data_IF_918400310775
#
_entry.id   IF_918400310775
#
_cell.length_a   1.000
_cell.length_b   1.000
_cell.length_c   1.000
_cell.angle_alpha   90.00
_cell.angle_beta   90.00
_cell.angle_gamma   90.00
#
_symmetry.space_group_name_H-M   'P 1'
#
loop_
_entity.id
_entity.type
_entity.pdbx_description
1 polymer ?
#
# COMPACT_ATOMS: atom_id res chain seq x y z
N UNK A 1 24.26 41.63 -72.32
CA UNK A 1 24.14 40.38 -71.66
C UNK A 1 25.28 40.94 -70.06
N UNK A 2 24.67 40.51 -69.06
CA UNK A 2 25.77 40.99 -68.06
C UNK A 2 26.59 39.33 -67.46
N UNK A 3 27.77 39.76 -66.87
CA UNK A 3 29.00 38.45 -66.86
C UNK A 3 27.94 37.79 -66.08
N UNK A 4 28.09 36.58 -66.41
CA UNK A 4 28.28 35.31 -65.21
C UNK A 4 29.27 35.14 -64.40
N UNK A 5 29.15 35.76 -62.96
CA UNK A 5 30.08 35.98 -61.61
C UNK A 5 30.20 33.57 -61.68
N UNK A 6 31.00 33.72 -62.18
CA UNK A 6 32.26 32.30 -61.48
C UNK A 6 32.34 32.06 -60.28
N UNK A 7 31.06 31.52 -59.10
CA UNK A 7 32.08 31.69 -58.23
C UNK A 7 32.78 30.36 -58.06
N UNK A 8 34.17 30.30 -57.83
CA UNK A 8 35.04 29.60 -57.41
C UNK A 8 34.67 29.10 -56.12
N UNK A 9 33.79 28.19 -56.19
CA UNK A 9 34.12 27.17 -55.25
C UNK A 9 35.36 26.44 -54.73
N UNK A 10 35.66 26.83 -53.69
CA UNK A 10 36.60 26.34 -52.84
C UNK A 10 36.63 24.84 -52.17
N UNK A 11 36.58 23.84 -52.83
CA UNK A 11 35.72 22.73 -52.57
C UNK A 11 36.92 21.82 -51.35
N UNK A 12 38.16 22.59 -50.93
CA UNK A 12 39.00 22.21 -50.47
C UNK A 12 39.21 22.89 -48.74
N UNK A 13 38.83 24.45 -49.12
CA UNK A 13 38.03 25.07 -48.00
C UNK A 13 37.02 24.78 -47.15
N UNK A 14 35.82 24.20 -47.61
CA UNK A 14 34.54 23.83 -47.82
C UNK A 14 34.48 22.82 -46.74
N UNK A 15 35.31 21.51 -47.12
CA UNK A 15 35.43 20.43 -46.63
C UNK A 15 36.27 20.10 -45.07
N UNK A 16 37.46 21.14 -45.67
CA UNK A 16 38.01 21.25 -44.03
C UNK A 16 37.12 21.77 -42.61
N UNK A 17 36.27 22.79 -43.09
CA UNK A 17 35.81 23.57 -42.02
C UNK A 17 34.17 22.49 -41.91
N UNK A 18 33.99 21.57 -42.46
CA UNK A 18 32.27 20.67 -42.40
C UNK A 18 33.71 19.50 -41.59
N UNK A 19 34.72 19.28 -41.64
CA UNK A 19 35.47 18.19 -41.45
C UNK A 19 36.28 18.48 -39.70
N UNK A 20 36.12 19.94 -39.47
CA UNK A 20 36.33 20.48 -38.38
C UNK A 20 34.65 20.70 -37.48
N UNK A 21 34.30 21.08 -38.11
CA UNK A 21 32.32 20.89 -37.74
C UNK A 21 32.36 19.58 -36.66
N UNK A 22 32.24 18.41 -38.17
CA UNK A 22 31.69 17.49 -36.94
C UNK A 22 32.60 16.75 -36.53
N UNK A 23 34.21 17.13 -36.26
CA UNK A 23 35.30 16.37 -35.19
C UNK A 23 34.76 17.02 -33.74
N UNK A 24 34.09 18.84 -34.17
CA UNK A 24 33.93 18.81 -32.84
C UNK A 24 32.60 18.33 -32.49
N UNK A 25 31.86 18.43 -33.03
CA UNK A 25 29.85 17.23 -32.63
C UNK A 25 30.63 15.89 -32.25
N UNK A 26 31.54 15.42 -32.83
CA UNK A 26 32.05 13.84 -32.50
C UNK A 26 32.35 14.39 -31.19
N UNK A 27 33.55 14.89 -31.06
CA UNK A 27 33.89 15.20 -29.37
C UNK A 27 33.07 15.71 -28.71
N UNK A 28 31.37 16.22 -28.73
CA UNK A 28 30.68 16.79 -27.90
C UNK A 28 30.07 15.76 -27.30
N UNK A 29 29.96 14.73 -28.52
CA UNK A 29 29.09 13.19 -28.43
C UNK A 29 29.52 12.42 -27.87
N UNK A 30 30.92 12.28 -27.75
CA UNK A 30 31.21 11.45 -27.37
C UNK A 30 31.93 11.98 -25.72
N UNK A 31 31.99 13.24 -25.07
CA UNK A 31 31.88 14.30 -24.32
C UNK A 31 30.85 13.40 -22.83
N UNK A 32 29.37 13.58 -23.60
CA UNK A 32 28.45 13.47 -23.36
C UNK A 32 27.81 11.69 -22.89
N UNK A 33 28.25 11.22 -23.62
CA UNK A 33 28.31 9.48 -24.06
C UNK A 33 29.05 9.28 -22.34
N UNK A 34 30.34 9.95 -22.52
CA UNK A 34 31.10 9.59 -21.24
C UNK A 34 30.68 9.73 -20.14
N UNK A 35 30.13 10.69 -19.99
CA UNK A 35 29.15 11.85 -18.80
C UNK A 35 27.95 10.38 -18.30
N UNK A 36 27.58 10.07 -19.30
CA UNK A 36 26.05 9.03 -18.63
C UNK A 36 26.80 7.91 -18.50
N UNK A 37 27.71 7.42 -18.97
CA UNK A 37 28.55 6.27 -18.80
C UNK A 37 29.05 6.07 -17.54
N UNK A 38 28.94 7.27 -16.80
CA UNK A 38 30.00 7.46 -15.63
C UNK A 38 28.75 7.38 -14.82
N UNK A 39 27.73 8.32 -15.16
CA UNK A 39 26.77 8.35 -14.11
C UNK A 39 25.81 7.26 -14.05
N UNK A 40 25.88 6.12 -15.07
CA UNK A 40 25.45 5.27 -15.02
C UNK A 40 26.06 3.96 -13.99
N UNK A 41 27.69 3.66 -14.61
CA UNK A 41 28.13 2.86 -13.51
C UNK A 41 27.91 3.15 -11.85
N UNK A 42 28.43 4.42 -11.12
CA UNK A 42 27.84 5.04 -10.15
C UNK A 42 26.76 4.61 -9.34
N UNK A 43 25.32 4.91 -10.64
CA UNK A 43 24.05 4.30 -9.96
C UNK A 43 23.91 2.84 -9.80
N UNK A 44 24.74 1.95 -10.71
CA UNK A 44 24.64 0.80 -10.56
C UNK A 44 25.44 0.13 -10.42
N UNK A 45 27.00 0.23 -9.81
CA UNK A 45 27.92 -0.50 -8.86
C UNK A 45 28.06 0.15 -7.53
N UNK A 46 28.03 1.84 -7.56
CA UNK A 46 28.46 1.96 -6.32
C UNK A 46 27.59 2.46 -4.92
N UNK A 47 26.30 2.99 -5.83
CA UNK A 47 25.15 2.93 -5.26
C UNK A 47 23.80 2.29 -5.31
N UNK A 48 24.11 0.75 -5.33
CA UNK A 48 23.53 -0.21 -5.94
C UNK A 48 22.71 -0.28 -4.87
N UNK A 49 23.27 -0.69 -3.63
CA UNK A 49 22.63 -1.26 -2.68
C UNK A 49 21.73 -0.21 -1.92
N UNK A 50 22.10 1.03 -1.45
CA UNK A 50 21.10 2.11 -1.30
C UNK A 50 20.01 2.27 -1.98
N UNK A 51 20.02 2.27 -3.21
CA UNK A 51 19.17 2.26 -4.22
C UNK A 51 17.78 1.12 -4.10
N UNK A 52 18.45 -0.06 -4.18
CA UNK A 52 17.78 -1.40 -4.02
C UNK A 52 17.26 -1.37 -2.18
N UNK A 53 18.04 -1.05 -1.30
CA UNK A 53 16.90 -0.91 -0.19
C UNK A 53 16.02 0.12 0.04
N UNK A 54 16.13 1.64 -0.90
CA UNK A 54 14.69 2.46 -0.70
C UNK A 54 13.68 1.92 -1.62
N UNK A 55 14.35 0.88 -2.77
CA UNK A 55 13.34 0.57 -3.79
C UNK A 55 12.67 -0.70 -2.88
N UNK A 56 13.33 -1.26 -2.07
CA UNK A 56 12.97 -2.50 -0.98
C UNK A 56 11.93 -1.74 -0.29
N UNK A 57 12.37 -0.89 0.75
CA UNK A 57 11.58 0.48 1.32
C UNK A 57 9.99 0.74 0.80
N UNK A 58 10.31 1.02 -0.33
CA UNK A 58 9.02 1.62 -1.06
C UNK A 58 7.90 0.21 -1.34
N UNK A 59 8.62 -0.90 -1.70
CA UNK A 59 7.72 -2.06 -1.85
C UNK A 59 7.31 -2.90 -0.82
N UNK A 60 7.81 -2.57 0.11
CA UNK A 60 7.14 -3.69 1.75
C UNK A 60 6.73 -2.49 2.50
N UNK A 61 5.41 -3.10 2.36
CA UNK A 61 4.44 -2.66 2.95
C UNK A 61 4.27 -3.45 4.97
N UNK A 62 4.54 -2.38 5.71
CA UNK A 62 4.81 -2.99 7.00
C UNK A 62 3.40 -2.71 7.69
N UNK A 63 2.44 -4.09 7.79
CA UNK A 63 1.50 -4.05 8.18
C UNK A 63 1.58 -4.61 9.63
N UNK A 64 0.93 -3.85 10.59
CA UNK A 64 1.17 -4.14 11.78
C UNK A 64 0.31 -5.38 12.07
N UNK A 65 1.28 -6.59 13.02
CA UNK A 65 0.24 -7.56 13.17
C UNK A 65 0.03 -7.51 14.94
N UNK A 66 -1.26 -7.29 15.38
CA UNK A 66 -1.35 -7.10 16.81
C UNK A 66 -1.41 -8.53 17.80
N UNK A 67 -0.73 -7.86 18.26
CA UNK A 67 0.01 -9.22 19.31
C UNK A 67 -1.11 -9.76 19.96
N UNK A 68 -1.11 -11.56 20.25
CA UNK A 68 -2.30 -12.34 20.99
C UNK A 68 -2.21 -11.95 22.38
N UNK A 69 -3.07 -11.36 22.63
CA UNK A 69 -3.29 -11.57 24.70
C UNK A 69 -3.21 -13.04 24.98
N UNK A 70 -2.04 -13.17 26.34
CA UNK A 70 -2.24 -14.28 26.51
C UNK A 70 -4.14 -14.88 27.61
N UNK A 71 -3.84 -16.37 27.56
CA UNK A 71 -5.27 -16.51 28.52
C UNK A 71 -5.07 -16.27 29.61
N UNK A 72 -6.11 -16.36 30.21
CA UNK A 72 -6.02 -15.77 32.13
C UNK A 72 -6.98 -16.72 32.63
N UNK A 73 -5.92 -17.74 33.59
CA UNK A 73 -6.68 -18.81 34.34
C UNK A 73 -6.80 -18.70 35.91
N UNK A 74 -7.85 -19.43 36.40
CA UNK A 74 -7.60 -19.26 38.24
C UNK A 74 -6.98 -20.11 38.63
N UNK A 75 -6.48 -19.92 40.23
CA UNK A 75 -5.65 -20.85 40.63
C UNK A 75 -6.02 -22.55 40.40
N UNK A 76 -7.03 -22.87 40.23
CA UNK A 76 -8.03 -24.20 39.49
C UNK A 76 -7.37 -24.60 38.22
N UNK A 77 -7.06 -24.08 37.49
CA UNK A 77 -7.00 -23.97 36.58
C UNK A 77 -8.16 -23.23 35.23
N UNK A 78 -8.94 -23.47 35.91
CA UNK A 78 -10.27 -22.68 35.16
C UNK A 78 -10.39 -21.51 34.70
N UNK A 79 -10.62 -21.42 33.00
CA UNK A 79 -10.27 -20.04 32.20
C UNK A 79 -11.31 -19.24 32.22
N UNK A 80 -10.80 -17.81 32.95
CA UNK A 80 -11.33 -16.96 33.04
C UNK A 80 -11.24 -15.83 32.08
N UNK A 81 -10.93 -16.17 30.93
CA UNK A 81 -10.42 -15.15 29.72
C UNK A 81 -9.92 -16.12 28.73
N UNK A 82 -10.53 -16.07 27.91
CA UNK A 82 -10.29 -16.30 26.42
C UNK A 82 -9.85 -15.34 24.96
N UNK A 83 -9.37 -15.81 23.72
CA UNK A 83 -9.67 -15.09 22.61
C UNK A 83 -10.27 -16.11 22.05
N UNK A 84 -11.57 -15.29 21.30
CA UNK A 84 -12.14 -15.59 20.23
C UNK A 84 -12.08 -15.12 18.97
N UNK A 85 -12.44 -15.46 17.98
CA UNK A 85 -11.71 -15.41 16.58
C UNK A 85 -13.15 -14.33 16.05
N UNK A 86 -13.00 -13.47 15.88
CA UNK A 86 -14.41 -12.02 15.09
C UNK A 86 -14.00 -12.15 13.76
N UNK A 87 -14.55 -12.62 12.87
CA UNK A 87 -14.43 -11.97 11.30
C UNK A 87 -14.90 -10.48 11.36
N UNK A 88 -14.06 -9.61 10.70
CA UNK A 88 -14.57 -8.27 10.22
C UNK A 88 -14.15 -8.35 8.60
N UNK A 89 -15.25 -7.48 8.07
CA UNK A 89 -15.39 -6.75 6.66
C UNK A 89 -14.59 -5.42 6.77
N UNK A 90 -13.66 -5.64 5.55
CA UNK A 90 -12.52 -4.63 5.74
C UNK A 90 -12.10 -4.33 3.76
N UNK A 91 -12.49 -2.99 3.60
CA UNK A 91 -12.40 -2.71 2.44
C UNK A 91 -11.05 -1.86 2.13
N UNK A 92 -10.17 -2.16 0.42
CA UNK A 92 -8.94 -1.52 0.17
C UNK A 92 -9.13 -1.04 -0.95
N UNK A 93 -9.11 0.27 -0.68
CA UNK A 93 -9.92 1.09 -1.30
C UNK A 93 -9.10 1.22 -2.88
N UNK A 94 -7.62 1.26 -2.98
CA UNK A 94 -6.51 0.75 -3.80
C UNK A 94 -7.44 -0.49 -5.20
N UNK A 95 -7.70 -1.19 -4.70
CA UNK A 95 -8.07 -2.87 -5.70
C UNK A 95 -9.75 -2.34 -5.75
N UNK A 96 -10.64 -1.24 -5.53
CA UNK A 96 -11.71 -1.15 -5.30
C UNK A 96 -11.77 -0.24 -7.12
N UNK A 97 -12.49 -0.26 -7.98
CA UNK A 97 -12.61 0.20 -9.20
C UNK A 97 -13.39 1.24 -8.33
N UNK A 98 -14.62 1.28 -8.07
CA UNK A 98 -15.75 2.03 -7.85
C UNK A 98 -16.34 1.30 -6.33
N UNK A 99 -16.13 2.42 -5.61
CA UNK A 99 -16.33 2.28 -4.12
C UNK A 99 -17.65 1.93 -3.77
N UNK A 100 -18.51 2.79 -4.40
CA UNK A 100 -20.35 3.47 -4.33
C UNK A 100 -20.71 1.76 -4.72
N UNK A 101 -20.23 1.42 -5.66
CA UNK A 101 -21.04 0.44 -6.57
C UNK A 101 -20.64 -1.03 -5.85
N UNK A 102 -19.10 -0.85 -5.31
CA UNK A 102 -18.85 -2.29 -4.54
C UNK A 102 -19.51 -2.28 -3.20
N UNK A 103 -20.01 -1.30 -2.44
CA UNK A 103 -20.88 -1.00 -1.21
C UNK A 103 -22.35 -1.52 -1.48
N UNK A 104 -22.79 -1.01 -2.78
CA UNK A 104 -24.30 -1.25 -3.27
C UNK A 104 -23.95 -2.93 -3.16
N UNK A 105 -23.26 -3.66 -3.81
CA UNK A 105 -23.35 -5.30 -4.45
C UNK A 105 -23.18 -5.63 -2.91
N UNK A 106 -22.46 -4.86 -1.82
CA UNK A 106 -22.16 -5.62 -0.52
C UNK A 106 -23.44 -5.38 0.45
N UNK A 107 -24.08 -4.60 0.58
CA UNK A 107 -25.33 -4.56 1.16
C UNK A 107 -26.73 -5.28 0.81
N UNK A 108 -26.58 -5.83 -0.16
CA UNK A 108 -27.05 -7.49 -0.65
C UNK A 108 -27.22 -8.61 -0.10
N UNK A 109 -25.66 -8.46 0.30
CA UNK A 109 -25.07 -9.89 0.97
C UNK A 109 -25.20 -9.85 1.92
N UNK A 110 -24.91 -8.58 2.87
CA UNK A 110 -24.33 -8.71 4.37
C UNK A 110 -25.11 -7.00 4.60
N UNK A 111 -26.52 -7.24 5.91
CA UNK A 111 -26.95 -5.69 6.48
C UNK A 111 -25.88 -5.17 7.01
N UNK A 112 -25.71 -3.64 6.24
CA UNK A 112 -24.89 -2.81 6.70
C UNK A 112 -25.75 -1.69 7.25
N UNK A 113 -25.12 -1.32 8.40
CA UNK A 113 -26.07 -0.48 9.37
C UNK A 113 -25.24 1.19 8.90
N UNK A 114 -26.46 2.46 8.92
CA UNK A 114 -25.97 3.79 8.49
C UNK A 114 -24.89 4.48 9.35
N UNK A 115 -24.45 3.43 10.71
CA UNK A 115 -23.51 4.13 11.73
C UNK A 115 -22.22 3.34 11.11
N UNK A 116 -22.22 2.06 10.38
CA UNK A 116 -21.39 1.21 9.59
C UNK A 116 -20.63 2.24 8.56
N UNK A 117 -21.40 2.85 8.00
CA UNK A 117 -20.82 3.53 6.51
C UNK A 117 -20.47 5.22 7.02
N UNK A 118 -20.46 5.82 8.01
CA UNK A 118 -20.28 7.00 8.68
C UNK A 118 -19.02 6.79 9.12
N UNK A 119 -19.08 5.34 10.03
CA UNK A 119 -17.64 5.18 10.47
C UNK A 119 -16.77 5.10 9.53
N UNK A 120 -16.86 4.55 8.44
CA UNK A 120 -16.48 3.80 7.47
C UNK A 120 -15.65 5.14 6.32
N UNK A 121 -16.37 5.89 6.35
CA UNK A 121 -16.04 6.89 4.82
C UNK A 121 -15.07 7.87 6.36
N UNK A 122 -15.61 8.30 7.47
CA UNK A 122 -14.55 8.96 8.84
C UNK A 122 -13.57 8.29 8.46
N UNK A 123 -13.31 6.93 8.55
CA UNK A 123 -11.91 6.23 8.36
C UNK A 123 -11.09 6.27 7.50
N UNK A 124 -11.76 6.35 5.98
CA UNK A 124 -11.33 6.27 4.83
C UNK A 124 -10.31 7.59 4.31
N UNK A 125 -10.71 8.71 4.71
CA UNK A 125 -10.51 10.14 4.62
C UNK A 125 -9.34 10.25 5.25
N UNK A 126 -9.05 9.24 6.39
CA UNK A 126 -7.39 9.63 7.44
C UNK A 126 -6.68 7.93 7.22
N UNK A 127 -7.22 7.26 6.64
CA UNK A 127 -6.33 5.95 6.11
C UNK A 127 -5.40 6.27 4.67
N UNK A 128 -4.75 5.64 4.39
CA UNK A 128 -3.78 5.59 3.25
C UNK A 128 -4.32 4.06 2.32
N UNK A 129 -4.84 4.48 1.07
CA UNK A 129 -5.57 3.89 -0.50
C UNK A 129 -4.86 2.66 0.22
N UNK A 130 -4.06 1.93 0.29
CA UNK A 130 -3.52 0.54 0.40
C UNK A 130 -3.81 -0.13 1.69
N UNK A 131 -4.21 0.89 2.43
CA UNK A 131 -4.48 -0.09 3.94
C UNK A 131 -5.98 -0.30 3.99
N UNK A 132 -6.69 -1.64 4.33
CA UNK A 132 -7.93 -2.37 4.56
C UNK A 132 -8.65 -1.54 5.55
N UNK A 133 -9.79 -1.09 5.32
CA UNK A 133 -10.72 0.41 6.15
C UNK A 133 -11.61 -0.92 6.37
N UNK A 134 -11.64 -0.88 8.00
CA UNK A 134 -13.05 -1.98 8.18
C UNK A 134 -14.07 -1.04 8.16
N UNK A 135 -15.33 -1.50 7.33
CA UNK A 135 -16.51 -1.37 7.18
C UNK A 135 -17.47 -1.84 8.31
N UNK A 136 -17.83 -3.30 8.31
CA UNK A 136 -18.73 -4.18 9.65
C UNK A 136 -17.27 -5.21 10.19
N UNK A 137 -17.78 -4.61 11.38
CA UNK A 137 -17.47 -5.46 13.00
C UNK A 137 -18.70 -7.29 13.27
N UNK A 138 -17.65 -8.09 13.68
CA UNK A 138 -18.80 -9.29 13.69
C UNK A 138 -19.38 -10.08 12.68
N UNK A 139 -18.90 -10.31 11.67
CA UNK A 139 -19.37 -11.09 10.21
C UNK A 139 -20.17 -12.12 11.51
N UNK A 140 -21.46 -12.88 10.83
CA UNK A 140 -21.40 -14.61 11.02
C UNK A 140 -21.07 -15.32 10.45
N UNK A 141 -20.79 -16.52 10.78
CA UNK A 141 -20.90 -17.67 9.98
C UNK A 141 -21.45 -17.67 8.40
N UNK A 142 -22.28 -17.54 8.45
CA UNK A 142 -23.29 -17.22 7.32
C UNK A 142 -22.72 -15.97 5.86
N UNK A 143 -22.67 -15.41 6.92
CA UNK A 143 -22.46 -13.87 6.08
C UNK A 143 -20.84 -14.14 5.40
N UNK A 144 -20.23 -14.64 6.66
CA UNK A 144 -18.76 -14.83 6.12
C UNK A 144 -18.51 -16.03 4.76
N UNK A 145 -19.58 -16.74 4.77
CA UNK A 145 -19.68 -17.78 3.92
C UNK A 145 -20.41 -17.20 2.32
N UNK A 146 -21.32 -16.89 2.42
CA UNK A 146 -21.89 -15.70 1.42
C UNK A 146 -21.17 -14.90 0.86
N UNK A 147 -19.87 -14.01 1.77
CA UNK A 147 -18.99 -13.55 0.90
C UNK A 147 -17.90 -14.22 0.39
N UNK A 148 -17.27 -15.57 0.86
CA UNK A 148 -16.23 -16.49 0.55
C UNK A 148 -17.11 -16.67 -0.95
N UNK A 149 -18.20 -16.85 -1.18
CA UNK A 149 -18.53 -17.26 -2.67
C UNK A 149 -18.24 -16.39 -3.49
N UNK A 150 -18.93 -15.62 -2.72
CA UNK A 150 -19.08 -13.83 -3.77
C UNK A 150 -17.95 -12.76 -4.25
N UNK A 151 -16.56 -13.70 -3.53
CA UNK A 151 -15.36 -13.01 -3.44
C UNK A 151 -14.79 -12.89 -5.04
N UNK A 152 -15.35 -13.44 -5.96
CA UNK A 152 -14.85 -13.01 -7.27
C UNK A 152 -15.42 -11.95 -7.60
N UNK A 153 -16.61 -11.32 -7.37
CA UNK A 153 -17.41 -10.07 -7.54
C UNK A 153 -17.19 -9.02 -7.44
N UNK A 154 -16.50 -9.47 -5.91
CA UNK A 154 -16.03 -8.17 -4.86
C UNK A 154 -14.52 -8.21 -4.57
N UNK A 155 -13.70 -7.24 -5.63
CA UNK A 155 -12.29 -6.63 -6.01
C UNK A 155 -11.92 -6.03 -4.67
N UNK A 156 -10.95 -6.31 -4.20
CA UNK A 156 -10.81 -5.16 -2.99
C UNK A 156 -11.12 -5.23 -1.74
N UNK A 157 -12.50 -6.16 -1.67
CA UNK A 157 -13.03 -7.00 -0.12
C UNK A 157 -12.48 -7.98 0.59
N UNK A 158 -11.79 -7.74 1.90
CA UNK A 158 -11.05 -8.82 2.25
C UNK A 158 -11.77 -9.24 3.61
N UNK A 159 -11.95 -10.39 3.56
CA UNK A 159 -12.59 -10.64 5.42
C UNK A 159 -11.56 -11.53 6.66
N UNK A 160 -10.99 -10.65 7.36
CA UNK A 160 -9.94 -10.46 8.17
C UNK A 160 -10.44 -11.24 9.43
N UNK A 161 -9.59 -12.11 10.30
CA UNK A 161 -10.33 -12.78 11.48
C UNK A 161 -9.57 -11.50 12.96
N UNK A 162 -10.04 -11.04 13.39
CA UNK A 162 -9.32 -10.94 14.59
C UNK A 162 -9.65 -11.69 15.59
N UNK A 163 -8.81 -11.74 16.62
CA UNK A 163 -8.91 -12.53 18.31
C UNK A 163 -9.61 -10.90 19.22
N UNK A 164 -11.04 -11.09 19.55
CA UNK A 164 -11.65 -10.32 20.18
C UNK A 164 -11.87 -11.25 21.96
N UNK A 165 -11.44 -10.63 22.82
CA UNK A 165 -11.39 -10.82 24.00
C UNK A 165 -12.66 -11.53 24.51
N UNK A 166 -12.69 -12.79 25.11
CA UNK A 166 -14.23 -12.73 25.24
C UNK A 166 -13.82 -13.79 26.75
N UNK A 167 -15.25 -13.36 28.13
CA UNK A 167 -14.89 -13.51 29.19
C UNK A 167 -15.82 -14.72 29.52
N UNK A 168 -15.66 -15.69 29.92
CA UNK A 168 -16.68 -17.12 29.72
C UNK A 168 -17.90 -16.83 31.24
N UNK A 169 -17.33 -16.16 31.95
CA UNK A 169 -17.69 -16.10 33.29
C UNK A 169 -18.89 -14.23 33.56
N UNK A 170 -18.87 -13.98 32.03
CA UNK A 170 -19.44 -12.47 32.09
C UNK A 170 -18.66 -11.35 32.85
N UNK A 171 -19.70 -10.97 33.87
CA UNK A 171 -19.00 -9.49 34.20
C UNK A 171 -18.65 -10.09 35.82
N UNK A 172 -18.98 -11.03 35.76
CA UNK A 172 -18.56 -11.90 37.66
C UNK A 172 -17.10 -11.11 38.00
N UNK A 173 -16.34 -11.56 37.11
CA UNK A 173 -14.57 -10.94 37.52
C UNK A 173 -14.60 -9.50 36.88
N UNK A 174 -15.18 -8.88 36.05
CA UNK A 174 -14.79 -7.71 35.44
C UNK A 174 -14.00 -6.31 36.66
N UNK A 175 -14.28 -6.12 38.09
CA UNK A 175 -13.57 -5.98 38.62
C UNK A 175 -11.94 -6.02 38.87
N UNK A 176 -11.35 -7.49 38.45
CA UNK A 176 -10.61 -7.67 39.03
C UNK A 176 -9.84 -7.94 37.58
N UNK A 177 -10.63 -8.18 36.31
CA UNK A 177 -9.80 -8.60 34.98
C UNK A 177 -9.90 -7.39 34.01
N UNK A 178 -11.00 -6.68 34.66
CA UNK A 178 -11.28 -5.49 33.93
C UNK A 178 -11.48 -6.24 32.61
N UNK A 179 -11.98 -4.69 31.60
CA UNK A 179 -12.34 -5.12 30.23
C UNK A 179 -11.13 -4.41 28.86
N UNK A 180 -11.60 -5.17 27.97
CA UNK A 180 -10.69 -4.77 26.48
C UNK A 180 -11.34 -3.86 26.11
N UNK A 181 -10.97 -2.30 25.83
CA UNK A 181 -11.97 -1.42 24.94
C UNK A 181 -11.02 -1.80 23.84
N UNK A 182 -11.18 -0.36 22.72
CA UNK A 182 -10.24 -0.73 21.71
C UNK A 182 -9.79 0.73 21.83
N UNK A 183 -8.08 0.58 21.49
CA UNK A 183 -7.42 1.72 22.11
C UNK A 183 -7.61 2.67 20.82
N UNK A 184 -7.80 4.13 21.33
CA UNK A 184 -7.54 4.99 20.51
C UNK A 184 -6.45 5.22 20.20
N UNK A 185 -5.78 5.87 18.93
CA UNK A 185 -4.34 5.89 17.98
C UNK A 185 -3.00 6.53 18.53
N UNK A 186 -3.41 7.02 19.64
CA UNK A 186 -2.64 7.71 20.20
C UNK A 186 -2.13 7.18 21.77
N UNK A 187 -2.96 6.12 21.97
CA UNK A 187 -2.19 5.02 22.78
C UNK A 187 -1.37 3.99 22.51
N UNK A 188 -1.27 3.63 20.65
CA UNK A 188 -0.52 2.64 20.26
C UNK A 188 0.78 3.13 20.02
N UNK A 189 1.01 4.30 20.05
CA UNK A 189 2.36 5.11 19.77
C UNK A 189 3.81 4.95 20.94
N UNK A 190 2.85 4.73 22.18
CA UNK A 190 3.52 4.69 23.31
C UNK A 190 4.44 3.28 24.43
N UNK A 191 3.98 2.24 23.42
CA UNK A 191 4.86 1.37 23.51
C UNK A 191 6.00 0.48 22.89
#
# INVERSE_FOLDING_TARGET
>A
MPPKHIQLKDSHREARINNARTAVAIVMVVGLLAIILTRYYTLQVTEYEEYRTQSDRNRVQLQPLPPKRGLIYDRNGVLLADNRPSYMLSIVREQVPDLEATIAELSKLVPISEGDLDNFQKKLSRRRPYEAVPLRFRLTQEERALLAVNRYRLPGVVVDAQLLRNYPHGELFSHALGYVGRSLLYTSDAA
#
